data_IF_606510807964
#
_entry.id   IF_606510807964
#
_cell.length_a   1.000
_cell.length_b   1.000
_cell.length_c   1.000
_cell.angle_alpha   90.00
_cell.angle_beta   90.00
_cell.angle_gamma   90.00
#
_symmetry.space_group_name_H-M   'P 1'
#
loop_
_entity.id
_entity.type
_entity.pdbx_description
1 polymer ?
#
# COMPACT_ATOMS: atom_id res chain seq x y z
N UNK A 1 -23.21 -14.90 -9.06
CA UNK A 1 -23.99 -14.76 -10.46
C UNK A 1 -23.48 -15.30 -11.75
N UNK A 2 -21.70 -15.44 -11.99
CA UNK A 2 -21.21 -16.46 -13.10
C UNK A 2 -22.09 -18.21 -12.91
N UNK A 3 -21.78 -18.19 -11.97
CA UNK A 3 -22.14 -19.70 -11.89
C UNK A 3 -23.91 -19.88 -12.39
N UNK A 4 -25.07 -19.27 -12.03
CA UNK A 4 -26.35 -18.64 -12.19
C UNK A 4 -26.40 -18.69 -13.24
N UNK A 5 -25.34 -17.61 -14.20
CA UNK A 5 -25.77 -17.52 -15.79
C UNK A 5 -25.00 -18.76 -16.44
N UNK A 6 -23.74 -19.46 -15.86
CA UNK A 6 -23.57 -20.40 -16.59
C UNK A 6 -24.99 -21.95 -16.74
N UNK A 7 -25.19 -22.14 -15.60
CA UNK A 7 -26.68 -22.91 -15.47
C UNK A 7 -27.80 -23.05 -15.87
N UNK A 8 -28.00 -21.72 -16.08
CA UNK A 8 -29.17 -21.56 -17.22
C UNK A 8 -28.90 -21.51 -18.44
N UNK A 9 -27.69 -21.13 -19.05
CA UNK A 9 -27.26 -21.22 -20.49
C UNK A 9 -27.28 -22.90 -20.72
N UNK A 10 -26.50 -23.77 -19.79
CA UNK A 10 -26.50 -25.24 -19.90
C UNK A 10 -27.91 -25.93 -20.00
N UNK A 11 -28.80 -25.11 -19.24
CA UNK A 11 -30.15 -25.43 -19.15
C UNK A 11 -30.97 -25.69 -20.30
N UNK A 12 -30.72 -24.05 -21.29
CA UNK A 12 -31.16 -23.40 -22.19
C UNK A 12 -30.63 -24.40 -23.62
N UNK A 13 -29.60 -25.03 -23.32
CA UNK A 13 -29.15 -25.81 -24.47
C UNK A 13 -29.13 -27.12 -24.61
N UNK A 14 -29.41 -27.80 -23.53
CA UNK A 14 -29.99 -29.08 -23.29
C UNK A 14 -32.00 -28.99 -23.80
N UNK A 15 -32.20 -28.33 -23.33
CA UNK A 15 -34.01 -27.73 -24.00
C UNK A 15 -33.99 -27.82 -25.35
N UNK A 16 -32.76 -27.08 -26.21
CA UNK A 16 -32.68 -26.77 -27.42
C UNK A 16 -32.37 -27.89 -28.22
N UNK A 17 -31.53 -28.56 -27.64
CA UNK A 17 -30.85 -29.56 -28.29
C UNK A 17 -29.08 -29.11 -29.12
N UNK A 18 -28.79 -27.87 -28.51
CA UNK A 18 -27.97 -27.50 -29.49
C UNK A 18 -26.81 -28.26 -29.23
N UNK A 19 -25.82 -27.89 -30.33
CA UNK A 19 -24.39 -28.66 -31.05
C UNK A 19 -24.30 -28.22 -29.93
N UNK A 20 -23.07 -29.21 -29.42
CA UNK A 20 -22.10 -28.89 -28.39
C UNK A 20 -21.24 -27.95 -28.68
N UNK A 21 -20.59 -27.34 -29.76
CA UNK A 21 -19.89 -26.28 -29.96
C UNK A 21 -20.09 -25.10 -29.86
N UNK A 22 -21.49 -24.90 -30.56
CA UNK A 22 -22.10 -23.84 -30.13
C UNK A 22 -22.05 -23.04 -28.67
N UNK A 23 -22.79 -24.29 -27.95
CA UNK A 23 -22.75 -24.55 -26.50
C UNK A 23 -21.62 -23.76 -26.16
N UNK A 24 -20.70 -24.25 -26.27
CA UNK A 24 -19.32 -24.31 -25.79
C UNK A 24 -19.13 -22.73 -26.28
N UNK A 25 -18.98 -22.77 -26.98
CA UNK A 25 -18.77 -21.19 -27.46
C UNK A 25 -19.24 -19.97 -26.77
N UNK A 26 -20.62 -19.83 -26.64
CA UNK A 26 -21.65 -19.35 -25.44
C UNK A 26 -20.92 -19.43 -24.33
N UNK A 27 -20.55 -20.59 -23.40
CA UNK A 27 -19.87 -20.28 -22.41
C UNK A 27 -18.30 -19.71 -22.13
N UNK A 28 -17.68 -20.03 -22.96
CA UNK A 28 -16.00 -18.97 -23.36
C UNK A 28 -16.65 -17.77 -23.37
N UNK A 29 -17.57 -17.34 -24.19
CA UNK A 29 -17.87 -15.99 -23.69
C UNK A 29 -18.33 -15.53 -22.75
N UNK A 30 -18.65 -15.90 -22.07
CA UNK A 30 -19.38 -15.93 -20.83
C UNK A 30 -18.27 -15.32 -19.71
N UNK A 31 -17.12 -16.90 -19.70
CA UNK A 31 -16.57 -16.68 -18.90
C UNK A 31 -15.44 -15.30 -19.17
N UNK A 32 -14.91 -15.10 -20.71
CA UNK A 32 -14.07 -13.68 -21.17
C UNK A 32 -14.75 -12.82 -20.59
N UNK A 33 -16.09 -12.61 -20.31
CA UNK A 33 -16.75 -10.95 -20.48
C UNK A 33 -17.01 -11.11 -19.20
N UNK A 34 -17.00 -11.89 -18.23
CA UNK A 34 -16.59 -11.97 -16.73
C UNK A 34 -15.17 -11.65 -16.32
N UNK A 35 -14.05 -12.07 -16.90
CA UNK A 35 -12.89 -11.80 -16.47
C UNK A 35 -12.45 -10.18 -17.26
N UNK A 36 -12.89 -9.89 -18.43
CA UNK A 36 -12.81 -8.22 -18.21
C UNK A 36 -13.70 -6.83 -17.68
N UNK A 37 -15.28 -7.71 -17.30
CA UNK A 37 -15.55 -6.77 -16.38
C UNK A 37 -14.50 -6.81 -14.89
N UNK A 38 -14.45 -7.71 -14.49
CA UNK A 38 -13.55 -8.26 -12.86
C UNK A 38 -12.09 -7.13 -13.53
N UNK A 39 -11.65 -7.44 -14.39
CA UNK A 39 -10.19 -6.84 -14.54
C UNK A 39 -10.30 -5.03 -14.85
N UNK A 40 -11.32 -4.78 -15.17
CA UNK A 40 -11.56 -3.01 -15.56
C UNK A 40 -12.38 -2.91 -14.12
N UNK A 41 -13.22 -3.62 -13.14
CA UNK A 41 -13.83 -3.10 -12.11
C UNK A 41 -12.61 -2.93 -10.87
N UNK A 42 -11.74 -3.54 -11.16
CA UNK A 42 -10.74 -3.51 -10.06
C UNK A 42 -9.31 -2.58 -10.19
N UNK A 43 -9.58 -1.75 -11.38
CA UNK A 43 -8.59 -1.26 -11.72
C UNK A 43 -9.18 0.45 -10.81
N UNK A 44 -8.55 0.96 -10.13
CA UNK A 44 -8.42 2.69 -8.78
C UNK A 44 -9.35 3.35 -9.47
N UNK A 45 -8.89 3.97 -10.75
CA UNK A 45 -9.62 5.28 -11.53
C UNK A 45 -11.05 4.98 -11.77
N UNK A 46 -11.60 3.39 -11.76
CA UNK A 46 -13.15 3.28 -12.09
C UNK A 46 -13.78 2.87 -10.30
N UNK A 47 -13.04 3.06 -9.65
CA UNK A 47 -13.73 2.80 -7.87
C UNK A 47 -14.13 4.21 -8.12
N UNK A 48 -15.43 4.24 -7.87
CA UNK A 48 -16.28 5.25 -6.50
C UNK A 48 -16.48 5.27 -5.39
N UNK A 49 -15.99 5.83 -4.56
CA UNK A 49 -16.39 6.01 -3.21
C UNK A 49 -17.39 7.18 -2.47
N UNK A 50 -18.56 6.73 -1.58
CA UNK A 50 -19.28 7.25 -1.48
C UNK A 50 -19.14 7.21 0.12
N UNK A 51 -19.43 8.49 0.83
CA UNK A 51 -19.79 8.39 2.36
C UNK A 51 -20.57 8.81 2.96
N UNK A 52 -21.43 7.42 2.79
CA UNK A 52 -23.00 7.85 3.78
C UNK A 52 -22.44 7.83 4.89
N UNK A 53 -21.67 8.21 5.37
CA UNK A 53 -21.43 9.24 7.19
C UNK A 53 -22.48 10.46 6.98
N UNK A 54 -23.41 10.72 8.02
CA UNK A 54 -23.67 12.35 8.37
C UNK A 54 -22.71 13.29 8.51
N UNK A 55 -21.46 12.92 9.19
CA UNK A 55 -20.66 13.93 9.30
C UNK A 55 -19.20 14.06 8.32
N UNK A 56 -19.36 12.84 7.55
CA UNK A 56 -18.30 12.46 6.39
C UNK A 56 -16.90 12.69 6.47
N UNK A 57 -17.00 12.00 7.81
CA UNK A 57 -15.41 11.88 8.45
C UNK A 57 -14.76 10.84 7.94
N UNK A 58 -14.89 9.84 6.76
CA UNK A 58 -13.94 9.55 5.97
C UNK A 58 -13.89 10.05 4.29
N UNK A 59 -14.42 11.30 4.02
CA UNK A 59 -14.07 11.65 3.16
C UNK A 59 -12.85 13.54 3.09
N UNK A 60 -12.42 13.48 2.19
CA UNK A 60 -11.57 14.54 2.33
C UNK A 60 -11.99 15.89 2.84
N UNK A 61 -12.10 17.18 3.32
CA UNK A 61 -12.33 18.33 3.24
C UNK A 61 -12.20 19.39 1.88
N UNK A 62 -13.53 19.96 1.68
CA UNK A 62 -13.22 20.63 0.31
C UNK A 62 -11.44 21.48 0.28
N UNK A 63 -11.24 22.53 1.18
CA UNK A 63 -9.89 22.61 1.35
C UNK A 63 -8.38 21.52 0.93
N UNK A 64 -8.73 20.69 1.59
CA UNK A 64 -7.65 19.19 1.42
C UNK A 64 -8.28 18.82 -0.05
N UNK A 65 -9.33 18.59 -0.61
CA UNK A 65 -9.34 18.08 -2.05
C UNK A 65 -9.03 19.44 -3.19
N UNK A 66 -8.85 20.83 -2.58
CA UNK A 66 -8.79 21.34 -3.41
C UNK A 66 -6.89 21.78 -3.76
N UNK A 67 -6.35 21.42 -2.46
CA UNK A 67 -4.42 21.55 -2.50
C UNK A 67 -4.46 20.29 -3.17
N UNK A 68 -5.04 19.25 -2.91
CA UNK A 68 -4.57 17.66 -3.68
C UNK A 68 -5.17 18.01 -5.18
N UNK A 69 -5.86 18.73 -5.92
CA UNK A 69 -6.47 19.41 -7.16
C UNK A 69 -5.22 20.34 -7.84
N UNK A 70 -4.42 20.98 -7.16
CA UNK A 70 -3.85 22.09 -7.45
C UNK A 70 -1.89 20.84 -7.81
N UNK A 71 -2.07 20.13 -7.22
CA UNK A 71 -0.68 19.14 -7.36
C UNK A 71 -0.71 18.26 -8.53
N UNK A 72 -1.05 18.69 -9.59
CA UNK A 72 -0.86 18.20 -11.14
C UNK A 72 0.53 17.35 -11.30
N UNK A 73 0.00 15.85 -11.52
CA UNK A 73 1.40 14.99 -11.48
C UNK A 73 1.17 14.04 -10.45
N UNK A 74 1.86 13.05 -10.84
CA UNK A 74 1.99 11.83 -9.96
C UNK A 74 2.62 12.78 -8.34
N UNK A 75 1.80 11.73 -7.36
CA UNK A 75 2.97 12.21 -6.39
C UNK A 75 3.24 11.11 -5.21
N UNK A 76 4.46 10.66 -4.68
CA UNK A 76 5.10 9.87 -4.34
C UNK A 76 5.26 10.64 -2.97
N UNK A 77 4.46 9.63 -2.08
CA UNK A 77 5.14 9.71 -0.38
C UNK A 77 6.13 8.49 0.15
N UNK A 78 6.97 8.67 0.47
CA UNK A 78 8.38 7.91 0.95
C UNK A 78 8.45 8.25 2.22
N UNK A 79 7.73 7.52 3.34
CA UNK A 79 8.24 6.82 4.36
C UNK A 79 9.46 6.25 4.65
N UNK A 80 10.51 7.13 5.49
CA UNK A 80 11.68 6.71 6.14
C UNK A 80 11.70 5.97 6.97
N UNK A 81 12.18 4.48 7.67
CA UNK A 81 11.35 4.04 8.85
C UNK A 81 12.95 3.83 9.07
N UNK A 82 13.45 4.32 10.91
CA UNK A 82 14.79 3.69 11.23
C UNK A 82 14.28 3.21 12.16
N UNK A 83 14.78 1.21 11.92
CA UNK A 83 14.05 0.46 12.48
C UNK A 83 14.88 0.53 13.90
N UNK A 84 15.63 1.49 14.79
CA UNK A 84 16.17 2.08 16.10
C UNK A 84 15.29 3.06 16.75
N UNK A 85 14.38 3.64 15.97
CA UNK A 85 13.30 4.66 16.44
C UNK A 85 12.24 4.19 17.48
N UNK A 86 12.37 4.75 18.59
CA UNK A 86 10.76 4.44 19.23
C UNK A 86 9.41 4.18 18.77
N UNK A 87 9.39 5.13 17.44
CA UNK A 87 8.42 5.40 16.50
C UNK A 87 8.24 4.52 15.85
N UNK A 88 9.28 3.61 15.50
CA UNK A 88 9.27 2.58 13.97
C UNK A 88 7.82 2.39 13.74
N UNK A 89 7.26 1.58 14.69
CA UNK A 89 5.84 0.92 14.76
C UNK A 89 4.59 1.76 13.43
N UNK A 90 5.11 2.94 13.54
CA UNK A 90 4.08 4.01 12.26
C UNK A 90 4.15 3.38 10.94
N UNK A 91 5.44 2.80 10.49
CA UNK A 91 5.83 2.34 9.18
C UNK A 91 6.56 1.16 9.29
N UNK A 92 6.60 0.44 10.39
CA UNK A 92 7.47 -0.78 10.07
C UNK A 92 6.76 -1.76 9.16
N UNK A 93 7.84 -3.12 8.70
CA UNK A 93 7.23 -3.67 7.60
C UNK A 93 5.59 -4.63 8.15
N UNK A 94 5.55 -4.66 9.29
CA UNK A 94 3.84 -6.01 9.79
C UNK A 94 2.85 -4.74 10.08
N UNK A 95 3.52 -3.39 10.43
CA UNK A 95 2.35 -2.43 10.49
C UNK A 95 1.79 -1.44 9.24
N UNK A 96 2.89 -1.65 8.14
CA UNK A 96 2.37 -1.08 6.41
C UNK A 96 1.41 -0.52 6.26
N UNK A 97 0.31 -1.85 6.43
CA UNK A 97 -1.28 -1.96 5.81
C UNK A 97 -2.11 -1.03 7.09
N UNK A 98 -1.47 -1.11 8.07
CA UNK A 98 -2.26 -0.19 8.99
C UNK A 98 -2.29 1.25 8.64
N UNK A 99 -0.39 1.57 8.54
CA UNK A 99 -0.06 2.68 8.26
C UNK A 99 -0.68 3.72 6.69
N UNK A 100 -0.82 2.21 5.65
CA UNK A 100 -0.90 3.17 4.46
C UNK A 100 -3.09 3.11 5.01
N UNK A 101 -3.59 2.54 5.29
CA UNK A 101 -5.11 3.20 6.03
C UNK A 101 -5.29 4.24 6.57
N UNK A 102 -4.48 4.92 7.26
CA UNK A 102 -4.53 6.23 7.75
C UNK A 102 -4.29 6.76 6.25
N UNK A 103 -3.98 6.77 5.41
CA UNK A 103 -3.57 8.07 4.68
C UNK A 103 -5.05 7.66 3.09
N UNK A 104 -6.12 6.33 3.24
CA UNK A 104 -6.70 5.75 2.40
C UNK A 104 -7.15 7.02 1.78
N UNK A 105 -8.01 8.08 2.49
CA UNK A 105 -9.13 9.11 2.58
C UNK A 105 -8.30 9.76 0.96
N UNK A 106 -6.74 10.20 1.15
CA UNK A 106 -6.48 11.23 0.21
C UNK A 106 -5.84 10.05 -1.13
N UNK A 107 -5.80 8.80 -1.16
CA UNK A 107 -5.65 7.73 -2.02
C UNK A 107 -6.77 7.08 -2.84
N UNK A 108 -7.92 7.59 -2.03
CA UNK A 108 -9.03 7.23 -2.81
C UNK A 108 -9.37 8.78 -3.85
N UNK A 109 -9.36 9.40 -2.95
CA UNK A 109 -9.30 11.12 -3.49
C UNK A 109 -8.49 11.37 -5.00
N UNK A 110 -7.50 10.95 -5.05
CA UNK A 110 -6.34 10.66 -5.41
C UNK A 110 -5.46 9.88 -5.96
N UNK A 111 -5.99 8.78 -6.35
CA UNK A 111 -5.13 7.63 -7.07
C UNK A 111 -3.81 7.18 -7.17
N UNK A 112 -3.55 8.37 -7.79
CA UNK A 112 -1.80 8.36 -8.69
C UNK A 112 -0.62 8.54 -7.29
N UNK A 113 -1.18 8.81 -5.96
CA UNK A 113 -0.46 8.61 -4.84
C UNK A 113 -0.23 7.36 -4.51
N UNK A 114 1.25 7.53 -4.87
CA UNK A 114 1.90 5.99 -4.33
C UNK A 114 2.99 6.72 -3.16
N UNK A 115 2.42 5.28 -2.23
CA UNK A 115 3.40 5.68 -0.95
C UNK A 115 4.66 4.10 -1.05
N UNK A 116 5.76 4.73 -0.96
CA UNK A 116 6.91 3.64 -0.77
C UNK A 116 7.46 3.68 0.72
N UNK A 117 7.78 2.53 0.97
CA UNK A 117 9.02 3.30 2.28
C UNK A 117 10.54 2.20 2.08
N UNK A 118 10.93 2.85 2.60
CA UNK A 118 12.45 2.96 3.26
C UNK A 118 12.87 2.49 4.34
N UNK A 119 13.54 1.38 4.41
CA UNK A 119 13.85 0.82 5.81
C UNK A 119 15.42 0.96 5.93
N UNK A 120 15.88 1.59 6.94
CA UNK A 120 17.10 1.88 7.63
C UNK A 120 17.48 1.48 8.76
N UNK A 121 18.74 1.94 9.06
CA UNK A 121 19.10 1.61 10.76
C UNK A 121 20.28 3.05 10.77
N UNK A 122 19.99 3.51 11.99
CA UNK A 122 21.07 4.81 12.54
C UNK A 122 20.92 4.75 13.69
N UNK A 123 21.39 5.24 14.25
CA UNK A 123 21.57 6.14 15.98
C UNK A 123 19.89 7.01 16.12
N UNK A 124 19.49 6.72 17.09
CA UNK A 124 18.36 7.03 17.79
C UNK A 124 18.25 7.73 18.97
N UNK A 125 17.54 8.29 19.24
CA UNK A 125 17.19 8.62 21.07
C UNK A 125 16.41 7.85 22.11
N UNK A 126 16.17 6.32 21.18
CA UNK A 126 15.41 5.23 22.06
C UNK A 126 16.87 4.71 23.03
N UNK A 127 16.47 5.43 24.20
CA UNK A 127 17.35 5.37 25.71
C UNK A 127 16.90 3.75 25.90
N UNK A 128 15.58 2.84 26.06
CA UNK A 128 15.39 2.01 26.38
C UNK A 128 16.16 0.88 25.00
N UNK A 129 15.69 1.36 24.07
CA UNK A 129 16.47 -0.01 22.88
C UNK A 129 17.81 -0.20 23.10
N UNK A 130 18.58 1.10 23.91
CA UNK A 130 20.01 0.42 24.16
C UNK A 130 20.32 0.43 25.61
N UNK A 131 19.51 0.54 26.21
CA UNK A 131 19.45 0.13 27.71
C UNK A 131 19.36 -1.37 27.65
N UNK A 132 18.78 -1.94 26.57
CA UNK A 132 18.24 -3.54 27.05
C UNK A 132 19.39 -4.36 25.74
N UNK A 133 20.03 -3.49 25.05
CA UNK A 133 20.76 -4.52 24.14
C UNK A 133 22.45 -3.80 24.54
N UNK A 134 22.87 -3.70 25.79
CA UNK A 134 24.02 -3.45 26.05
C UNK A 134 25.80 -3.83 25.46
N UNK A 135 26.24 -2.89 24.78
CA UNK A 135 27.28 -3.57 24.07
C UNK A 135 27.32 -3.52 22.64
N UNK A 136 26.11 -3.76 22.55
CA UNK A 136 25.96 -4.10 20.79
C UNK A 136 25.66 -3.05 19.88
N UNK A 137 26.44 -2.87 18.87
CA UNK A 137 26.20 -1.87 17.89
C UNK A 137 24.99 -1.65 17.29
N UNK A 138 24.34 -0.33 16.71
CA UNK A 138 23.62 -0.16 15.56
C UNK A 138 23.17 -1.92 15.01
N UNK A 139 23.71 -1.80 14.05
CA UNK A 139 24.27 -2.96 13.10
C UNK A 139 23.41 -4.61 13.84
N UNK A 140 24.25 -4.56 15.23
CA UNK A 140 23.55 -6.15 15.42
C UNK A 140 22.78 -5.67 16.64
N UNK A 141 22.14 -4.67 16.37
CA UNK A 141 20.67 -4.27 16.99
C UNK A 141 19.71 -4.53 16.25
N UNK A 142 20.32 -4.03 14.93
CA UNK A 142 19.06 -3.81 14.16
C UNK A 142 18.59 -5.35 13.79
N UNK A 143 19.95 -6.32 13.15
CA UNK A 143 20.30 -7.83 12.78
C UNK A 143 19.23 -8.30 14.11
N UNK A 144 19.85 -8.13 15.24
CA UNK A 144 18.70 -8.70 16.37
C UNK A 144 17.01 -8.87 16.32
N UNK A 145 16.67 -7.61 16.14
CA UNK A 145 15.54 -7.07 15.67
C UNK A 145 14.90 -7.63 14.52
N UNK A 146 15.47 -7.51 13.48
CA UNK A 146 15.03 -8.31 12.29
C UNK A 146 14.50 -9.81 12.19
N UNK A 147 15.68 -10.33 12.65
CA UNK A 147 15.58 -12.23 12.92
C UNK A 147 14.45 -12.11 14.05
N UNK A 148 14.14 -11.50 14.99
CA UNK A 148 13.28 -11.68 15.87
C UNK A 148 11.82 -11.72 14.81
N UNK A 149 11.86 -10.71 14.12
CA UNK A 149 10.76 -9.97 13.63
C UNK A 149 10.48 -11.23 12.12
N UNK A 150 11.04 -12.20 11.94
CA UNK A 150 11.39 -12.76 10.55
C UNK A 150 11.55 -12.00 9.60
N UNK A 151 12.39 -10.93 9.65
CA UNK A 151 12.50 -9.91 8.48
C UNK A 151 14.25 -9.93 7.41
N UNK A 152 14.26 -10.11 6.39
CA UNK A 152 15.22 -9.92 5.70
C UNK A 152 16.27 -9.19 6.08
N UNK A 153 17.27 -9.18 6.90
CA UNK A 153 18.43 -7.83 7.45
C UNK A 153 18.70 -6.96 6.52
N UNK A 154 19.18 -7.60 4.78
CA UNK A 154 19.23 -6.74 3.58
C UNK A 154 18.18 -6.10 3.74
N UNK A 155 17.03 -5.55 3.74
CA UNK A 155 16.28 -4.85 3.41
C UNK A 155 16.62 -3.10 4.23
N UNK A 156 17.26 -3.26 4.51
CA UNK A 156 17.52 -2.06 5.61
C UNK A 156 19.12 -1.47 5.14
N UNK A 157 18.88 0.21 4.65
CA UNK A 157 19.67 1.04 4.35
C UNK A 157 21.14 0.94 5.18
N UNK A 158 22.68 0.73 5.15
CA UNK A 158 23.19 1.51 5.73
C UNK A 158 23.51 2.86 6.39
N UNK A 159 23.77 3.62 7.00
CA UNK A 159 23.63 5.23 7.28
C UNK A 159 24.24 6.16 6.22
N UNK A 160 25.68 5.39 5.72
CA UNK A 160 26.10 5.92 4.59
C UNK A 160 25.37 5.84 3.04
N UNK A 161 24.62 4.84 2.73
CA UNK A 161 23.74 4.74 1.78
C UNK A 161 22.43 5.68 2.10
N UNK A 162 22.09 5.71 3.16
CA UNK A 162 20.65 6.46 3.36
C UNK A 162 21.47 8.28 2.86
N UNK A 163 22.57 8.57 3.13
CA UNK A 163 22.68 10.01 3.27
C UNK A 163 22.98 9.95 1.89
N UNK A 164 23.52 9.15 0.93
CA UNK A 164 23.52 9.46 -0.26
C UNK A 164 21.92 9.78 -0.86
N UNK A 165 20.97 9.26 -0.39
CA UNK A 165 19.43 9.51 -0.96
C UNK A 165 19.14 10.85 -0.21
N UNK A 166 19.02 11.04 1.21
CA UNK A 166 18.81 12.11 2.29
C UNK A 166 19.36 11.93 3.23
N UNK A 167 19.79 13.46 3.95
CA UNK A 167 20.12 13.45 5.62
C UNK A 167 18.73 13.72 5.93
N UNK A 168 18.80 12.87 6.93
CA UNK A 168 18.05 12.93 7.64
C UNK A 168 18.46 13.02 9.39
N UNK A 169 19.81 13.78 9.63
CA UNK A 169 20.27 14.34 10.90
C UNK A 169 19.99 15.08 11.60
N UNK A 170 19.38 16.16 10.82
CA UNK A 170 18.68 17.17 11.67
C UNK A 170 17.39 16.94 12.02
N UNK A 171 16.48 15.60 11.57
CA UNK A 171 15.24 15.15 11.88
C UNK A 171 15.93 13.72 13.55
N UNK A 172 16.89 14.38 14.02
CA UNK A 172 17.31 13.29 14.96
C UNK A 172 17.10 11.45 14.27
N UNK A 173 16.81 11.46 13.36
CA UNK A 173 17.20 9.96 12.17
C UNK A 173 15.59 9.29 12.75
N UNK A 174 14.39 10.07 12.94
CA UNK A 174 12.96 9.66 13.38
C UNK A 174 12.33 9.17 12.12
N UNK A 175 11.75 8.90 12.22
CA UNK A 175 10.69 8.40 11.53
C UNK A 175 9.88 9.14 10.44
N UNK A 176 10.48 9.50 9.29
CA UNK A 176 10.10 10.96 8.52
C UNK A 176 9.09 10.42 7.17
N UNK A 177 8.41 11.50 6.57
CA UNK A 177 7.82 11.04 5.47
C UNK A 177 7.74 12.50 4.41
N UNK A 178 8.40 12.02 3.48
CA UNK A 178 8.48 13.12 2.41
C UNK A 178 7.65 13.21 1.14
N UNK A 179 7.20 14.01 0.76
CA UNK A 179 6.23 14.03 0.13
C UNK A 179 6.83 15.06 -1.53
N UNK A 180 6.81 14.04 -2.28
CA UNK A 180 7.61 14.53 -3.48
C UNK A 180 6.72 14.33 -5.31
N UNK A 181 6.73 15.51 -5.95
CA UNK A 181 6.17 15.54 -7.05
C UNK A 181 6.81 14.81 -8.15
N UNK A 182 6.16 13.95 -8.77
CA UNK A 182 6.37 13.12 -9.86
C UNK A 182 6.78 14.57 -10.85
N UNK A 183 7.66 15.11 -11.47
CA UNK A 183 7.82 16.27 -12.85
C UNK A 183 7.52 15.03 -14.35
#
# INVERSE_FOLDING_TARGET
VLFLTLSILRLKAIRQKTPWKISLGKYIAVVIFAVVIGYFSARPSLKCFYDATRTKQQTLTENSQEILNMATGGLTMTTYVNCLDEFNWTGEPGNRLYDQRQFEQYTRFKPEIKMKYVYFYDKSQNERLYSLNPGLTDREIMVKLSVAQGLDTNMYLKPEELKQIIDLSSEDNHVVRVLEREN
#
